data_IF_833960074176
#
_entry.id   IF_833960074176
#
_cell.length_a   1.000
_cell.length_b   1.000
_cell.length_c   1.000
_cell.angle_alpha   90.00
_cell.angle_beta   90.00
_cell.angle_gamma   90.00
#
_symmetry.space_group_name_H-M   'P 1'
#
loop_
_entity.id
_entity.type
_entity.pdbx_description
1 polymer ?
#
# COMPACT_ATOMS: atom_id res chain seq x y z
N UNK A 1 -16.24 -40.39 -3.44
CA UNK A 1 -15.69 -39.42 -2.47
C UNK A 1 -14.21 -39.13 -2.61
N UNK A 2 -13.41 -39.74 -3.18
CA UNK A 2 -12.04 -39.08 -3.27
C UNK A 2 -12.28 -37.74 -4.30
N UNK A 3 -12.52 -37.94 -4.98
CA UNK A 3 -12.76 -36.94 -6.15
C UNK A 3 -13.35 -35.34 -5.67
N UNK A 4 -14.53 -35.13 -5.20
CA UNK A 4 -14.90 -34.29 -3.99
C UNK A 4 -13.60 -33.64 -3.04
N UNK A 5 -12.91 -34.20 -2.63
CA UNK A 5 -12.07 -34.00 -1.85
C UNK A 5 -10.78 -33.42 -2.18
N UNK A 6 -10.43 -34.13 -3.54
CA UNK A 6 -9.62 -33.77 -4.31
C UNK A 6 -9.72 -32.09 -5.00
N UNK A 7 -11.27 -31.80 -5.31
CA UNK A 7 -11.61 -30.40 -5.65
C UNK A 7 -11.46 -29.60 -4.36
N UNK A 8 -11.75 -30.05 -3.39
CA UNK A 8 -12.29 -29.08 -2.31
C UNK A 8 -10.61 -28.88 -2.00
N UNK A 9 -9.76 -29.59 -1.71
CA UNK A 9 -8.00 -29.31 -1.25
C UNK A 9 -7.62 -28.52 -2.64
N UNK A 10 -7.82 -28.35 -3.77
CA UNK A 10 -7.32 -27.68 -4.80
C UNK A 10 -8.07 -26.49 -4.45
N UNK A 11 -9.39 -26.29 -4.42
CA UNK A 11 -9.42 -24.56 -4.04
C UNK A 11 -9.20 -24.02 -2.85
N UNK A 12 -8.81 -24.84 -2.15
CA UNK A 12 -8.35 -24.13 -0.57
C UNK A 12 -7.24 -23.78 -0.66
N UNK A 13 -5.97 -24.37 -1.28
CA UNK A 13 -5.08 -24.00 -2.00
C UNK A 13 -5.04 -23.15 -2.74
N UNK A 14 -5.73 -22.75 -3.94
CA UNK A 14 -5.99 -21.63 -4.75
C UNK A 14 -6.16 -20.01 -3.87
N UNK A 15 -7.18 -20.46 -2.85
CA UNK A 15 -7.80 -19.36 -2.33
C UNK A 15 -6.92 -18.82 -1.03
N UNK A 16 -5.85 -19.49 -0.58
CA UNK A 16 -4.52 -19.93 0.63
C UNK A 16 -3.51 -18.49 -0.35
N UNK A 17 -3.15 -19.10 -2.10
CA UNK A 17 -2.31 -18.33 -2.86
C UNK A 17 -2.72 -17.04 -3.16
N UNK A 18 -4.14 -16.81 -3.18
CA UNK A 18 -4.46 -15.68 -3.66
C UNK A 18 -4.44 -14.90 -2.00
N UNK A 19 -5.04 -15.12 -1.02
CA UNK A 19 -4.59 -14.09 0.18
C UNK A 19 -3.14 -13.83 0.54
N UNK A 20 -2.71 -14.69 0.30
CA UNK A 20 -0.69 -14.37 0.45
C UNK A 20 -0.23 -13.15 -0.48
N UNK A 21 -1.00 -13.28 -1.71
CA UNK A 21 -0.93 -11.89 -2.77
C UNK A 21 -0.99 -11.01 -2.08
N UNK A 22 -2.80 -11.38 -1.73
CA UNK A 22 -3.44 -9.62 -1.02
C UNK A 22 -2.54 -9.41 0.05
N UNK A 23 -2.09 -10.49 0.73
CA UNK A 23 -1.25 -9.46 1.97
C UNK A 23 -0.08 -8.73 1.48
N UNK A 24 0.65 -9.93 0.62
CA UNK A 24 1.66 -8.79 -0.14
C UNK A 24 1.64 -7.74 -0.73
N UNK A 25 0.24 -7.48 -1.33
CA UNK A 25 0.10 -6.13 -2.11
C UNK A 25 -0.34 -4.99 -0.31
N UNK A 26 -1.07 -5.44 -0.04
CA UNK A 26 -1.30 -4.73 1.50
C UNK A 26 0.16 -3.83 2.00
N UNK A 27 1.03 -4.86 2.22
CA UNK A 27 2.28 -4.58 2.99
C UNK A 27 2.77 -3.48 2.22
N UNK A 28 2.77 -3.56 0.70
CA UNK A 28 3.37 -2.64 -0.40
C UNK A 28 2.48 -1.36 -0.39
N UNK A 29 1.56 -1.86 0.02
CA UNK A 29 0.42 -0.03 0.02
C UNK A 29 1.17 1.03 1.34
N UNK A 30 0.82 -0.56 2.52
CA UNK A 30 0.77 0.38 3.66
C UNK A 30 2.11 1.06 3.60
N UNK A 31 3.43 0.26 3.35
CA UNK A 31 4.48 1.25 3.10
C UNK A 31 4.96 2.58 2.59
N UNK A 32 3.86 2.40 1.19
CA UNK A 32 3.53 3.47 0.16
C UNK A 32 2.83 4.49 1.00
N UNK A 33 2.05 4.39 2.15
CA UNK A 33 1.47 5.35 2.86
C UNK A 33 1.99 5.77 3.87
N UNK A 34 3.10 4.91 4.37
CA UNK A 34 4.13 5.15 5.31
C UNK A 34 4.97 6.36 4.88
N UNK A 35 5.88 6.01 3.61
CA UNK A 35 6.83 6.95 2.77
C UNK A 35 6.22 7.94 2.13
N UNK A 36 5.01 8.80 2.18
CA UNK A 36 4.34 9.56 1.70
C UNK A 36 3.75 10.23 2.66
N UNK A 37 3.51 9.78 3.67
CA UNK A 37 3.28 10.75 4.59
C UNK A 37 4.43 11.40 5.46
N UNK A 38 5.37 10.65 5.58
CA UNK A 38 6.74 11.07 5.90
C UNK A 38 7.37 12.50 4.95
N UNK A 39 6.99 12.08 3.50
CA UNK A 39 7.68 13.60 3.09
C UNK A 39 6.65 14.51 3.78
N UNK A 40 5.59 14.43 3.90
CA UNK A 40 4.59 15.81 4.19
C UNK A 40 5.33 16.63 5.49
N UNK A 41 5.51 15.38 6.24
CA UNK A 41 6.40 15.83 7.79
C UNK A 41 7.70 16.99 7.08
N UNK A 42 8.69 16.14 6.54
CA UNK A 42 9.80 16.78 5.79
C UNK A 42 9.55 17.89 5.08
N UNK A 43 8.44 18.18 4.45
CA UNK A 43 8.00 19.51 3.62
C UNK A 43 7.97 20.57 4.42
N UNK A 44 7.52 20.24 5.75
CA UNK A 44 7.66 21.20 7.13
C UNK A 44 9.17 22.07 7.84
N UNK A 45 9.98 21.26 7.75
CA UNK A 45 11.34 21.76 7.64
C UNK A 45 11.51 22.50 7.01
N UNK A 46 11.44 22.74 5.57
CA UNK A 46 11.80 23.42 4.55
C UNK A 46 10.70 25.15 4.52
N UNK A 47 10.06 25.36 5.78
CA UNK A 47 9.32 26.48 5.47
C UNK A 47 10.19 27.38 6.86
N UNK A 48 10.71 28.65 5.97
CA UNK A 48 11.31 29.84 6.76
C UNK A 48 13.33 29.00 6.51
N UNK A 49 13.35 28.21 5.77
CA UNK A 49 14.83 27.72 5.91
C UNK A 49 15.39 28.21 4.53
N UNK A 50 15.17 29.35 3.77
CA UNK A 50 15.48 29.19 2.37
C UNK A 50 17.36 30.32 3.38
N UNK A 51 18.49 30.19 2.87
CA UNK A 51 19.78 30.59 2.98
C UNK A 51 20.31 29.82 4.11
N UNK A 52 19.66 28.65 4.77
CA UNK A 52 19.74 27.82 5.64
C UNK A 52 20.93 26.74 4.83
N UNK A 53 22.13 26.04 5.28
CA UNK A 53 22.82 25.22 5.21
C UNK A 53 22.26 23.67 5.70
N UNK A 54 21.84 22.76 4.64
CA UNK A 54 21.53 21.58 5.32
C UNK A 54 22.56 20.72 4.34
N UNK A 55 22.10 19.33 5.02
CA UNK A 55 22.89 18.06 4.30
C UNK A 55 22.22 17.43 3.72
N UNK A 56 22.22 17.64 2.48
CA UNK A 56 21.80 16.91 1.51
C UNK A 56 22.44 15.41 0.64
N UNK A 57 21.41 14.27 0.91
CA UNK A 57 21.61 13.31 1.01
C UNK A 57 22.10 12.81 -1.01
N UNK A 58 23.31 12.54 -1.11
CA UNK A 58 23.53 12.14 -2.56
C UNK A 58 23.52 10.61 -3.26
N UNK A 59 24.13 9.67 -1.91
CA UNK A 59 23.49 8.22 -1.53
C UNK A 59 23.85 7.85 -0.56
N UNK A 60 24.10 6.55 -0.59
CA UNK A 60 24.18 5.27 0.78
C UNK A 60 25.04 5.76 1.50
N UNK A 61 24.73 6.75 2.90
CA UNK A 61 26.02 7.58 3.47
C UNK A 61 26.80 8.71 3.20
N UNK A 62 26.53 9.09 2.37
CA UNK A 62 27.19 10.51 1.02
C UNK A 62 26.23 11.55 1.20
N UNK A 63 26.62 12.57 1.99
CA UNK A 63 26.07 13.60 2.20
C UNK A 63 26.86 14.94 1.22
N UNK A 64 26.10 16.35 0.88
CA UNK A 64 27.08 17.40 0.67
C UNK A 64 26.29 18.45 1.60
N UNK A 65 26.69 19.26 1.98
CA UNK A 65 26.48 20.68 2.37
C UNK A 65 25.71 20.92 0.92
N UNK A 66 24.92 21.87 1.40
CA UNK A 66 23.85 22.53 0.33
C UNK A 66 23.23 23.87 1.28
N UNK A 67 22.89 24.84 0.86
CA UNK A 67 22.00 26.28 0.87
C UNK A 67 20.57 25.74 0.41
N UNK A 68 19.30 26.20 0.86
CA UNK A 68 18.42 26.08 0.50
C UNK A 68 18.17 27.31 -0.48
N UNK A 69 17.52 27.65 -1.68
CA UNK A 69 17.68 28.33 -2.91
C UNK A 69 16.08 29.30 -2.63
N UNK A 70 15.38 28.23 -2.41
CA UNK A 70 13.47 28.14 -2.43
C UNK A 70 13.08 27.19 -1.93
N UNK A 71 11.68 27.81 -1.50
CA UNK A 71 10.71 27.39 -1.30
C UNK A 71 9.96 26.60 -2.07
N UNK A 72 10.05 26.77 -2.99
CA UNK A 72 9.17 26.24 -4.37
C UNK A 72 9.70 25.07 -4.60
N UNK A 73 9.16 24.02 -5.11
CA UNK A 73 9.09 22.47 -4.88
C UNK A 73 8.65 22.36 -6.67
N UNK A 74 9.83 21.53 -7.35
CA UNK A 74 9.83 20.78 -8.45
C UNK A 74 8.50 19.21 -8.21
N UNK A 75 7.87 19.67 -8.96
CA UNK A 75 6.74 18.35 -8.63
C UNK A 75 6.69 17.61 -9.75
N UNK A 76 6.63 16.49 -10.06
CA UNK A 76 6.77 15.68 -11.05
C UNK A 76 4.82 15.03 -11.14
N UNK A 77 4.02 15.70 -11.69
CA UNK A 77 2.84 15.22 -11.98
C UNK A 77 2.68 14.31 -13.26
N UNK A 78 3.58 13.27 -13.82
CA UNK A 78 3.30 11.93 -14.26
C UNK A 78 3.78 12.52 -15.63
N UNK A 79 4.58 11.13 -16.83
CA UNK A 79 4.84 11.42 -17.64
C UNK A 79 5.95 12.30 -18.33
N UNK A 80 6.93 12.66 -17.32
CA UNK A 80 8.15 13.31 -17.07
C UNK A 80 7.56 15.20 -16.83
N UNK A 81 6.44 15.44 -16.89
CA UNK A 81 6.35 16.48 -16.77
C UNK A 81 6.55 17.51 -15.44
N UNK A 82 6.71 18.48 -15.53
CA UNK A 82 7.15 18.86 -13.48
C UNK A 82 6.33 20.28 -13.99
N UNK A 83 6.55 20.56 -12.65
CA UNK A 83 5.72 21.93 -11.96
C UNK A 83 5.99 22.46 -11.24
N UNK A 84 6.47 23.56 -10.92
CA UNK A 84 6.36 24.67 -9.86
C UNK A 84 5.19 24.67 -9.11
N UNK A 85 5.18 23.83 -7.54
CA UNK A 85 4.41 24.00 -6.77
C UNK A 85 4.62 24.57 -5.17
N UNK A 86 4.27 25.27 -4.75
CA UNK A 86 4.58 25.62 -3.27
C UNK A 86 3.77 24.14 -1.91
N UNK A 87 4.90 24.76 -0.84
CA UNK A 87 4.55 23.52 0.12
C UNK A 87 2.95 22.96 0.66
N UNK A 88 2.66 24.13 0.33
CA UNK A 88 0.41 23.66 0.86
C UNK A 88 0.46 23.23 -0.55
N UNK A 89 0.19 23.49 -1.50
CA UNK A 89 -0.20 22.83 -2.73
C UNK A 89 0.75 21.25 -3.01
N UNK A 90 1.15 21.12 -2.75
CA UNK A 90 2.28 19.93 -2.69
C UNK A 90 1.78 18.78 -1.81
N UNK A 91 1.53 19.40 -0.07
CA UNK A 91 0.76 18.92 0.61
C UNK A 91 -0.44 17.88 0.02
N UNK A 92 -1.43 19.42 -0.42
CA UNK A 92 -2.48 18.66 -0.77
C UNK A 92 -2.56 17.75 -2.08
N UNK A 93 -1.58 17.57 -2.70
CA UNK A 93 -1.00 16.52 -3.79
C UNK A 93 -0.94 15.52 -2.87
N UNK A 94 -0.02 15.06 -2.14
CA UNK A 94 0.60 14.01 -0.68
C UNK A 94 -0.94 13.70 -0.31
N UNK A 95 -1.71 14.16 0.17
CA UNK A 95 -3.04 14.08 0.73
C UNK A 95 -4.16 13.56 -0.08
N UNK A 96 -3.88 14.08 -1.26
CA UNK A 96 -4.66 12.99 -2.25
C UNK A 96 -4.06 11.97 -2.52
N UNK A 97 -3.08 11.63 -2.90
CA UNK A 97 -2.47 10.45 -3.08
C UNK A 97 -2.60 9.45 -2.19
N UNK A 98 -2.24 9.87 -0.68
CA UNK A 98 -2.41 9.06 0.44
C UNK A 98 -3.98 8.55 0.48
N UNK A 99 -4.74 9.72 0.28
CA UNK A 99 -6.52 9.04 0.10
C UNK A 99 -6.50 7.82 -0.70
N UNK A 100 -5.94 7.96 -1.53
CA UNK A 100 -6.04 6.87 -2.73
C UNK A 100 -5.80 5.69 -2.44
N UNK A 101 -4.16 5.53 -2.26
CA UNK A 101 -3.96 4.50 -1.33
C UNK A 101 -4.51 3.86 -0.26
N UNK A 102 -5.17 4.64 0.76
CA UNK A 102 -5.99 4.16 1.85
C UNK A 102 -7.56 3.60 0.74
N UNK A 103 -7.52 4.09 0.37
CA UNK A 103 -9.14 3.43 -0.74
C UNK A 103 -8.29 2.23 -1.39
N UNK A 104 -7.53 2.02 -2.01
CA UNK A 104 -7.03 1.03 -2.12
C UNK A 104 -7.14 0.12 -0.97
N UNK A 105 -6.11 0.17 -0.26
CA UNK A 105 -6.01 -0.21 0.99
C UNK A 105 -7.64 -1.17 1.54
N UNK A 106 -8.63 -0.70 1.87
CA UNK A 106 -9.82 -0.78 1.83
C UNK A 106 -10.41 -2.05 1.18
N UNK A 107 -10.27 -1.59 -0.24
CA UNK A 107 -10.57 -2.97 -0.77
C UNK A 107 -10.00 -4.26 -1.24
N UNK A 108 -8.58 -3.98 -1.04
CA UNK A 108 -7.81 -4.91 -0.61
C UNK A 108 -8.17 -6.19 0.73
N UNK A 109 -8.17 -4.75 1.59
CA UNK A 109 -8.93 -5.74 2.94
C UNK A 109 -10.30 -6.57 2.69
N UNK A 110 -10.94 -6.08 2.09
CA UNK A 110 -12.31 -6.35 1.32
C UNK A 110 -12.57 -7.75 1.00
N UNK A 111 -11.69 -7.66 0.04
CA UNK A 111 -11.50 -8.92 -0.74
C UNK A 111 -10.83 -9.50 -0.38
N UNK A 112 -9.88 -9.75 0.87
CA UNK A 112 -9.59 -10.73 1.68
C UNK A 112 -10.35 -11.07 2.68
N UNK A 113 -11.33 -10.76 3.24
CA UNK A 113 -12.08 -11.21 3.66
C UNK A 113 -13.65 -11.87 3.37
N UNK A 114 -13.55 -11.22 2.23
CA UNK A 114 -14.82 -11.88 0.80
C UNK A 114 -14.07 -13.51 0.84
N UNK A 115 -12.54 -13.38 0.56
CA UNK A 115 -12.41 -14.58 0.56
C UNK A 115 -12.24 -15.82 1.65
N UNK A 116 -11.86 -15.07 2.81
CA UNK A 116 -11.83 -15.73 3.72
C UNK A 116 -13.45 -16.36 4.39
N UNK A 117 -14.56 -15.88 3.87
CA UNK A 117 -15.59 -16.19 4.25
C UNK A 117 -16.36 -17.55 3.12
N UNK A 118 -15.73 -17.11 2.25
CA UNK A 118 -16.12 -17.91 1.05
C UNK A 118 -15.05 -19.25 1.75
N UNK A 119 -13.91 -19.49 1.87
CA UNK A 119 -13.10 -20.74 2.60
C UNK A 119 -14.21 -21.37 3.82
N UNK A 120 -14.51 -20.54 4.70
CA UNK A 120 -15.03 -20.79 5.68
C UNK A 120 -16.59 -21.27 5.35
N UNK A 121 -17.56 -21.00 4.50
CA UNK A 121 -18.65 -21.12 3.82
C UNK A 121 -18.26 -22.87 3.35
N UNK A 122 -16.95 -23.08 2.58
CA UNK A 122 -16.64 -23.82 1.97
C UNK A 122 -16.57 -25.40 3.19
N UNK A 123 -15.89 -24.92 3.38
CA UNK A 123 -15.14 -25.88 5.01
C UNK A 123 -16.65 -26.44 5.75
N UNK A 124 -17.35 -25.14 5.68
CA UNK A 124 -18.95 -25.25 6.56
C UNK A 124 -19.20 -26.93 5.77
N UNK A 125 -19.67 -26.27 4.53
CA UNK A 125 -20.54 -27.13 3.54
C UNK A 125 -19.62 -28.73 3.19
N UNK A 126 -18.52 -28.99 3.34
CA UNK A 126 -17.94 -30.27 3.43
C UNK A 126 -18.26 -31.21 4.53
N UNK A 127 -18.15 -30.46 5.98
CA UNK A 127 -18.34 -30.95 6.99
C UNK A 127 -19.79 -31.60 7.42
N UNK A 128 -20.67 -30.60 6.82
CA UNK A 128 -21.72 -31.12 7.75
C UNK A 128 -22.55 -31.93 6.70
N UNK A 129 -22.35 -32.16 5.29
CA UNK A 129 -22.26 -32.86 4.09
C UNK A 129 -21.85 -34.94 4.15
N UNK A 130 -20.77 -34.52 4.93
CA UNK A 130 -20.25 -35.76 5.70
C UNK A 130 -21.29 -36.42 6.81
N UNK A 131 -22.06 -35.69 7.51
CA UNK A 131 -22.26 -35.95 9.37
C UNK A 131 -23.85 -36.62 8.44
N UNK A 132 -24.57 -36.59 7.26
CA UNK A 132 -25.74 -36.33 6.90
C UNK A 132 -26.08 -37.83 5.91
N UNK A 133 -24.75 -38.72 5.67
CA UNK A 133 -24.24 -39.51 4.94
C UNK A 133 -23.62 -40.71 6.02
N UNK A 134 -23.60 -41.14 7.47
CA UNK A 134 -23.05 -42.09 7.59
C UNK A 134 -23.61 -43.47 6.91
N UNK A 135 -22.29 -44.47 6.07
CA UNK A 135 -23.01 -45.49 5.99
C UNK A 135 -23.48 -46.71 7.03
#
# INVERSE_FOLDING_TARGET
MEEKQKELLFRLSMAEQNLKLIEQQLQAVEEGILDINSISLGLDELKGAIGKEILAPVGRGIFVKAKLLSEDLTVDVGGKNFVKKSIPETKEIIKTQSGKLNEIKKDLEKNAREIDQELTEMIIKAQNKNSENPE
#
